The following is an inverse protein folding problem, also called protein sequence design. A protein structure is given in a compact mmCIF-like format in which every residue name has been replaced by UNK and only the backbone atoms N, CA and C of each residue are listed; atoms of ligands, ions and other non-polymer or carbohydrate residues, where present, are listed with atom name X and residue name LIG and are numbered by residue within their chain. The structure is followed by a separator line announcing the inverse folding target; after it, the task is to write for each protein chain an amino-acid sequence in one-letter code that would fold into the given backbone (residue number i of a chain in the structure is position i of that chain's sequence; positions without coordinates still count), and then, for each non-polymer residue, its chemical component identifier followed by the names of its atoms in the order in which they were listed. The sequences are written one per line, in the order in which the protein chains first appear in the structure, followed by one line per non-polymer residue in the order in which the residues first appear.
data_IF_373594676406
#
_entry.id   IF_373594676406
#
_cell.length_a   1.000
_cell.length_b   1.000
_cell.length_c   1.000
_cell.angle_alpha   90.00
_cell.angle_beta   90.00
_cell.angle_gamma   90.00
#
_symmetry.space_group_name_H-M   'P 1'
#
loop_
_entity.id
_entity.type
_entity.pdbx_description
1 polymer ?
#
# COMPACT_ATOMS: atom_id res chain seq x y z
N UNK A 1 -11.19 16.77 -7.51
CA UNK A 1 -11.55 15.84 -7.07
C UNK A 1 -10.76 14.93 -7.76
N UNK A 2 -10.21 13.57 -6.59
CA UNK A 2 -8.96 12.93 -7.68
C UNK A 2 -9.44 11.96 -8.17
N UNK A 3 -9.38 10.68 -8.71
CA UNK A 3 -10.15 9.70 -8.91
C UNK A 3 -10.43 8.75 -8.10
N UNK A 4 -9.56 8.38 -6.90
CA UNK A 4 -9.93 7.86 -5.74
C UNK A 4 -11.29 8.12 -5.04
N UNK A 5 -11.30 9.65 -5.02
CA UNK A 5 -12.17 10.49 -4.19
C UNK A 5 -13.80 10.40 -5.16
N UNK A 6 -12.99 10.09 -6.34
CA UNK A 6 -14.48 10.02 -7.72
C UNK A 6 -15.26 8.68 -7.44
N UNK A 7 -14.30 7.22 -6.99
CA UNK A 7 -14.05 5.81 -6.88
C UNK A 7 -15.14 5.79 -5.78
N UNK A 8 -14.34 6.39 -4.24
CA UNK A 8 -15.26 6.42 -3.05
C UNK A 8 -17.10 6.79 -3.53
N UNK A 9 -16.87 8.59 -4.03
CA UNK A 9 -17.89 8.54 -4.47
C UNK A 9 -19.43 7.98 -4.97
N UNK A 10 -18.78 6.86 -5.74
CA UNK A 10 -19.62 5.94 -5.67
C UNK A 10 -19.78 6.13 -7.66
N UNK A 11 -18.59 6.96 -8.42
CA UNK A 11 -18.31 6.93 -9.79
C UNK A 11 -17.41 5.42 -9.87
N UNK A 12 -18.39 4.72 -10.73
CA UNK A 12 -17.97 3.31 -10.71
C UNK A 12 -15.93 3.09 -11.23
N UNK A 13 -15.25 2.23 -11.38
CA UNK A 13 -14.19 2.48 -11.06
C UNK A 13 -13.28 2.61 -12.39
N UNK A 14 -12.81 3.51 -12.72
CA UNK A 14 -11.25 3.72 -14.12
C UNK A 14 -10.40 2.88 -13.68
N UNK A 15 -10.52 2.00 -13.81
CA UNK A 15 -9.16 0.65 -13.80
C UNK A 15 -8.77 0.49 -14.97
N UNK A 16 -7.92 0.58 -15.16
CA UNK A 16 -6.69 -1.25 -16.28
C UNK A 16 -7.82 -2.58 -16.28
N UNK A 17 -7.50 -2.89 -17.19
CA UNK A 17 -8.36 -4.64 -16.86
C UNK A 17 -7.64 -5.47 -16.30
N UNK A 18 -6.58 -5.14 -16.42
CA UNK A 18 -4.96 -6.29 -15.52
C UNK A 18 -5.19 -5.37 -13.54
N UNK A 19 -6.37 -4.76 -13.23
CA UNK A 19 -6.19 -4.02 -12.29
C UNK A 19 -6.17 -4.99 -11.51
N UNK A 20 -5.17 -4.82 -10.26
CA UNK A 20 -5.28 -5.72 -9.08
C UNK A 20 -5.14 -4.83 -7.59
N UNK A 21 -6.17 -5.43 -7.21
CA UNK A 21 -6.60 -4.61 -5.34
C UNK A 21 -6.34 -5.20 -4.64
N UNK A 22 -5.33 -5.10 -3.51
CA UNK A 22 -4.20 -5.15 -2.28
C UNK A 22 -5.41 -4.67 -1.00
N UNK A 23 -6.32 -5.69 -0.44
CA UNK A 23 -6.63 -5.37 0.48
C UNK A 23 -7.63 -6.13 1.55
N UNK A 24 -8.36 -5.78 2.31
CA UNK A 24 -9.19 -7.27 2.87
C UNK A 24 -8.49 -8.51 3.33
N UNK A 25 -7.19 -8.88 3.44
CA UNK A 25 -6.09 -10.05 3.32
C UNK A 25 -6.47 -10.76 2.40
N UNK A 26 -6.71 -9.99 1.26
CA UNK A 26 -6.51 -10.79 0.03
C UNK A 26 -6.16 -9.85 -1.56
N UNK A 27 -6.07 -10.40 -2.82
CA UNK A 27 -6.35 -9.69 -3.76
C UNK A 27 -7.35 -10.16 -4.59
N UNK A 28 -8.11 -8.68 -5.20
CA UNK A 28 -9.20 -9.05 -6.00
C UNK A 28 -8.89 -8.57 -7.44
N UNK A 29 -9.61 -9.08 -8.16
CA UNK A 29 -9.27 -8.87 -9.95
C UNK A 29 -10.63 -8.41 -10.59
N UNK A 30 -10.50 -7.78 -11.30
CA UNK A 30 -11.94 -7.34 -12.45
C UNK A 30 -12.55 -5.97 -11.37
N UNK A 31 -12.69 -5.09 -12.80
CA UNK A 31 -13.74 -4.35 -12.01
C UNK A 31 -14.81 -4.10 -11.31
N UNK A 32 -15.86 -5.78 -11.16
CA UNK A 32 -16.83 -5.57 -10.46
C UNK A 32 -16.63 -5.95 -9.24
N UNK A 33 -15.49 -6.79 -9.07
CA UNK A 33 -15.19 -7.46 -7.49
C UNK A 33 -14.71 -6.41 -6.99
N UNK A 34 -13.96 -5.71 -7.19
CA UNK A 34 -13.17 -4.09 -6.72
C UNK A 34 -14.03 -3.09 -6.30
N UNK A 35 -14.82 -2.65 -7.09
CA UNK A 35 -16.28 -1.93 -7.26
C UNK A 35 -17.41 -2.37 -5.89
N UNK A 36 -17.10 -3.52 -5.77
CA UNK A 36 -18.42 -4.10 -4.77
C UNK A 36 -17.45 -3.88 -3.06
N UNK A 37 -16.41 -4.30 -3.24
CA UNK A 37 -15.42 -4.25 -1.84
C UNK A 37 -15.33 -2.78 -1.69
N UNK A 38 -15.09 -2.00 -2.80
CA UNK A 38 -14.83 -0.47 -2.13
C UNK A 38 -16.66 0.20 -1.80
N UNK A 39 -17.86 -0.37 -2.28
CA UNK A 39 -18.84 0.14 -1.95
C UNK A 39 -18.89 -0.27 -0.68
N UNK A 40 -18.71 -1.54 -0.14
CA UNK A 40 -18.39 -1.90 1.43
C UNK A 40 -17.58 -1.35 2.16
N UNK A 41 -16.74 -0.06 1.69
CA UNK A 41 -15.94 0.72 2.28
C UNK A 41 -17.41 2.02 2.73
N UNK A 42 -17.36 2.10 3.79
CA UNK A 42 -17.87 3.27 4.27
C UNK A 42 -16.97 4.86 4.64
N UNK A 43 -16.47 5.43 3.35
CA UNK A 43 -15.76 6.41 3.69
C UNK A 43 -16.03 7.26 5.45
N UNK A 44 -15.27 8.30 5.76
CA UNK A 44 -15.45 9.34 6.28
C UNK A 44 -15.16 10.81 5.83
N UNK A 45 -15.04 11.62 5.57
CA UNK A 45 -14.35 12.79 5.29
C UNK A 45 -13.09 12.17 5.05
N UNK A 46 -12.15 12.82 3.75
CA UNK A 46 -10.76 12.94 3.54
C UNK A 46 -10.45 13.56 4.71
N UNK A 47 -9.10 13.16 4.88
CA UNK A 47 -7.97 13.82 5.63
C UNK A 47 -7.02 14.69 4.30
N UNK A 48 -6.82 13.67 3.24
CA UNK A 48 -6.33 13.53 2.68
C UNK A 48 -6.79 12.75 1.32
N UNK A 49 -6.92 13.95 0.24
CA UNK A 49 -7.18 13.56 -1.18
C UNK A 49 -6.64 14.27 -2.16
N UNK A 50 -5.15 13.57 -2.68
CA UNK A 50 -4.41 14.12 -3.70
C UNK A 50 -4.18 12.37 -4.57
N UNK A 51 -3.57 13.48 -5.67
CA UNK A 51 -3.44 12.80 -6.91
C UNK A 51 -2.27 13.10 -7.77
N UNK A 52 -0.94 12.45 -8.36
CA UNK A 52 -0.27 12.85 -9.66
C UNK A 52 -0.42 12.12 -10.77
N UNK A 53 0.40 11.72 -11.35
CA UNK A 53 0.47 11.38 -12.59
C UNK A 53 0.46 9.70 -12.70
N UNK A 54 0.93 9.33 -10.94
CA UNK A 54 1.56 8.00 -11.51
C UNK A 54 1.02 7.47 -9.26
N UNK A 55 0.34 8.86 -8.61
CA UNK A 55 -0.05 8.02 -7.41
C UNK A 55 -1.32 8.38 -7.05
N UNK A 56 -2.38 7.99 -6.79
CA UNK A 56 -3.31 8.30 -5.64
C UNK A 56 -3.37 8.32 -4.53
N UNK A 57 -3.62 8.74 -3.69
CA UNK A 57 -4.07 8.86 -1.80
C UNK A 57 -4.68 9.37 -1.57
N UNK A 58 -6.11 8.40 -1.07
CA UNK A 58 -7.10 9.06 -0.05
C UNK A 58 -6.87 8.40 1.14
N UNK A 59 -7.22 9.20 2.32
CA UNK A 59 -6.71 8.82 3.79
C UNK A 59 -7.93 9.97 4.41
N UNK A 60 -8.99 8.81 5.36
CA UNK A 60 -9.87 9.15 6.33
C UNK A 60 -8.78 8.54 7.48
N UNK A 61 -9.76 8.54 8.70
CA UNK A 61 -9.44 8.67 10.48
C UNK A 61 -9.16 6.93 10.08
N UNK A 62 -9.71 5.72 9.37
CA UNK A 62 -10.12 4.20 9.57
C UNK A 62 -8.89 3.82 8.09
N UNK A 63 -9.25 4.69 7.32
CA UNK A 63 -8.50 4.10 5.76
C UNK A 63 -7.86 4.59 5.10
N UNK A 64 -6.58 4.15 4.27
CA UNK A 64 -5.99 4.69 3.38
C UNK A 64 -6.16 4.05 2.27
N UNK A 65 -6.61 4.62 0.72
CA UNK A 65 -6.49 4.47 -0.37
C UNK A 65 -5.43 4.58 -1.26
N UNK A 66 -4.92 3.52 -1.89
CA UNK A 66 -3.61 4.26 -2.19
C UNK A 66 -3.64 3.44 -3.84
N UNK A 67 -3.43 4.49 -5.11
CA UNK A 67 -3.33 3.99 -6.10
C UNK A 67 -2.10 3.88 -7.42
N UNK A 68 -2.19 3.38 -7.54
CA UNK A 68 -0.88 3.07 -9.25
C UNK A 68 -1.67 3.85 -10.26
N UNK A 69 -1.07 4.93 -10.78
CA UNK A 69 -1.99 5.33 -12.07
C UNK A 69 -1.31 5.42 -13.16
N UNK A 70 -2.04 5.12 -14.16
CA UNK A 70 -1.77 4.99 -16.24
C UNK A 70 -2.52 6.11 -16.32
N UNK A 71 -2.14 7.07 -16.94
CA UNK A 71 -3.35 7.58 -18.03
C UNK A 71 -4.10 7.81 -17.29
N UNK A 72 -4.35 7.87 -16.06
CA UNK A 72 -5.73 8.85 -15.64
C UNK A 72 -6.38 7.32 -14.92
N UNK A 73 -6.17 6.85 -15.11
CA UNK A 73 -6.48 5.01 -14.88
C UNK A 73 -6.59 4.45 -13.53
N UNK A 74 -6.66 3.63 -12.91
CA UNK A 74 -6.22 3.16 -11.16
C UNK A 74 -5.66 1.25 -12.23
N UNK A 75 -4.42 1.51 -11.86
CA UNK A 75 -2.94 0.75 -12.48
C UNK A 75 -3.26 -0.79 -11.03
N UNK A 76 -3.57 -0.40 -10.08
CA UNK A 76 -3.34 -1.13 -8.72
C UNK A 76 -4.23 -0.23 -7.54
N UNK A 77 -4.93 -0.80 -7.01
CA UNK A 77 -5.49 -0.13 -5.53
C UNK A 77 -4.95 -1.14 -4.39
N UNK A 78 -4.50 -0.31 -3.18
CA UNK A 78 -4.20 -1.19 -2.05
C UNK A 78 -5.18 -0.09 -1.42
N UNK A 79 -5.75 -1.05 -0.05
CA UNK A 79 -6.21 -0.68 1.23
C UNK A 79 -5.76 -1.01 2.24
N UNK A 80 -5.16 -0.34 2.67
CA UNK A 80 -4.75 0.24 3.99
C UNK A 80 -5.86 0.76 5.44
N UNK A 81 -5.62 0.12 6.60
CA UNK A 81 -6.76 0.25 7.60
C UNK A 81 -6.99 -0.55 8.84
N UNK A 82 -7.40 -0.71 9.55
CA UNK A 82 -7.58 -1.28 11.08
C UNK A 82 -8.84 -2.55 10.54
N UNK A 83 -9.20 -2.26 9.14
CA UNK A 83 -10.30 -3.73 8.96
C UNK A 83 -9.49 -4.92 9.07
N UNK A 84 -10.26 -6.16 9.66
CA UNK A 84 -10.09 -7.48 9.53
C UNK A 84 -10.87 -7.86 8.43
N UNK A 85 -9.66 -8.48 7.54
CA UNK A 85 -10.13 -9.33 6.12
C UNK A 85 -11.42 -10.10 5.93
N UNK A 86 -11.78 -10.54 5.12
CA UNK A 86 -12.35 -11.90 4.29
C UNK A 86 -11.38 -13.06 4.16
N UNK A 87 -12.08 -14.15 4.67
CA UNK A 87 -11.15 -15.33 4.58
C UNK A 87 -10.67 -15.31 3.05
N UNK A 88 -9.29 -15.64 3.31
CA UNK A 88 -8.68 -15.43 1.84
C UNK A 88 -8.43 -16.99 1.27
N UNK A 89 -8.10 -17.06 -0.38
CA UNK A 89 -7.74 -17.58 -0.82
C UNK A 89 -6.14 -17.71 -0.83
N UNK A 90 -5.52 -18.95 -1.20
CA UNK A 90 -3.95 -19.13 -1.29
C UNK A 90 -3.79 -17.53 -2.01
N UNK A 91 -2.39 -16.76 -1.71
CA UNK A 91 -2.12 -15.54 -2.23
C UNK A 91 -0.19 -16.30 -2.37
N UNK A 92 0.38 -15.79 -3.36
CA UNK A 92 1.92 -16.44 -3.66
C UNK A 92 2.78 -14.69 -3.76
N UNK A 93 3.18 -15.22 -2.55
CA UNK A 93 3.95 -14.17 -1.47
C UNK A 93 5.80 -13.48 -2.70
N UNK A 94 4.94 -12.83 -3.55
CA UNK A 94 6.69 -12.34 -4.24
C UNK A 94 7.15 -11.26 -3.58
N UNK A 95 9.01 -11.26 -3.47
CA UNK A 95 9.71 -10.69 -2.47
C UNK A 95 9.97 -9.11 -3.81
N UNK A 96 9.62 -9.47 -4.92
CA UNK A 96 9.18 -8.01 -5.20
C UNK A 96 8.27 -8.13 -6.36
N UNK A 97 7.77 -6.66 -6.47
CA UNK A 97 6.57 -6.45 -7.25
C UNK A 97 6.49 -6.14 -8.85
N UNK A 98 6.46 -7.40 -9.81
CA UNK A 98 6.98 -7.31 -11.25
C UNK A 98 6.09 -6.45 -11.83
N UNK A 99 4.92 -6.25 -11.06
CA UNK A 99 4.23 -4.72 -12.07
C UNK A 99 4.86 -3.20 -11.80
N UNK A 100 5.55 -3.27 -10.89
CA UNK A 100 6.37 -1.59 -10.62
C UNK A 100 7.58 -1.50 -11.58
N UNK A 101 7.32 -0.22 -11.98
CA UNK A 101 8.28 -0.28 -12.93
C UNK A 101 9.71 0.74 -12.38
N UNK A 102 10.37 -0.20 -11.48
CA UNK A 102 11.72 0.29 -10.52
C UNK A 102 12.91 0.50 -11.56
N UNK A 103 14.00 0.92 -11.80
CA UNK A 103 14.92 1.32 -12.74
C UNK A 103 16.10 -0.11 -12.60
N UNK A 104 15.79 -0.73 -11.11
CA UNK A 104 16.89 -1.79 -11.03
C UNK A 104 15.87 -2.90 -10.46
N UNK A 105 14.93 -3.42 -10.83
CA UNK A 105 13.83 -4.81 -10.48
C UNK A 105 13.87 -4.79 -9.55
N UNK A 106 14.53 -4.15 -8.30
CA UNK A 106 14.57 -4.46 -7.18
C UNK A 106 13.97 -3.47 -5.97
N UNK A 107 13.51 -3.90 -4.44
CA UNK A 107 13.20 -3.35 -3.79
C UNK A 107 13.73 -2.18 -3.07
N UNK A 108 15.02 -1.96 -3.72
CA UNK A 108 15.71 -0.87 -3.01
C UNK A 108 15.08 0.82 -3.38
N UNK A 109 14.76 1.76 -2.64
CA UNK A 109 14.46 3.11 -3.05
C UNK A 109 15.81 3.68 -3.26
N UNK A 110 15.35 4.26 -4.87
CA UNK A 110 15.81 5.01 -5.64
C UNK A 110 15.18 6.46 -5.70
N UNK A 111 15.23 7.78 -5.28
CA UNK A 111 14.05 9.05 -6.21
C UNK A 111 14.44 8.87 -7.25
N UNK A 112 15.02 8.36 -8.36
CA UNK A 112 14.89 8.46 -9.54
C UNK A 112 13.83 7.87 -10.28
N UNK A 113 13.07 6.66 -9.37
CA UNK A 113 11.75 5.74 -9.86
C UNK A 113 11.02 6.82 -9.64
N UNK A 114 10.73 7.81 -8.41
CA UNK A 114 10.34 8.32 -8.12
C UNK A 114 10.14 10.32 -8.46
N UNK A 115 10.01 10.06 -9.77
CA UNK A 115 9.96 11.82 -10.78
C UNK A 115 8.68 12.89 -9.79
N UNK A 116 8.30 12.32 -8.92
CA UNK A 116 7.02 13.08 -8.70
C UNK A 116 7.30 13.34 -6.84
N UNK A 117 8.64 13.10 -6.47
CA UNK A 117 8.50 12.84 -4.78
C UNK A 117 9.76 14.47 -5.10
N UNK A 118 9.68 15.28 -4.62
CA UNK A 118 10.56 16.44 -4.03
C UNK A 118 11.57 16.23 -3.88
N UNK A 119 12.88 16.43 -3.74
CA UNK A 119 14.22 16.27 -3.38
C UNK A 119 14.21 16.13 -2.24
N UNK A 120 13.87 17.22 -1.56
CA UNK A 120 13.90 17.31 0.02
C UNK A 120 13.06 16.33 1.12
N UNK A 121 12.58 15.37 0.61
CA UNK A 121 11.39 14.67 1.11
C UNK A 121 11.94 13.42 1.33
N UNK A 122 12.98 12.85 0.37
CA UNK A 122 13.03 11.36 0.20
C UNK A 122 14.16 10.92 1.47
N UNK A 123 15.17 11.85 2.52
CA UNK A 123 16.01 11.43 3.52
C UNK A 123 14.22 11.22 4.32
N UNK A 124 13.31 11.94 4.52
CA UNK A 124 12.20 12.13 5.78
C UNK A 124 11.79 10.81 5.74
N UNK A 125 11.18 10.25 4.47
CA UNK A 125 10.45 9.63 4.08
C UNK A 125 11.27 7.96 4.73
N UNK A 126 12.81 8.27 3.98
CA UNK A 126 13.52 7.10 4.08
C UNK A 126 13.39 6.81 5.92
N UNK A 127 13.95 7.82 6.56
CA UNK A 127 14.30 7.91 8.24
C UNK A 127 12.88 7.64 8.87
N UNK A 128 11.92 8.37 8.64
CA UNK A 128 10.33 7.47 8.66
C UNK A 128 10.15 5.80 8.10
N UNK A 129 10.63 5.41 7.30
CA UNK A 129 10.47 4.16 7.12
C UNK A 129 11.47 3.20 8.32
N UNK A 130 12.21 3.11 8.29
CA UNK A 130 13.63 2.49 9.03
C UNK A 130 13.34 2.62 10.38
N UNK A 131 12.51 3.70 10.69
CA UNK A 131 11.62 3.73 12.42
C UNK A 131 10.37 2.92 12.30
N UNK A 132 10.00 2.36 11.53
CA UNK A 132 8.79 1.14 11.40
C UNK A 132 9.00 0.08 12.95
N UNK A 133 7.88 0.47 13.08
CA UNK A 133 7.72 -0.66 14.90
C UNK A 133 7.58 -1.94 14.48
N UNK A 134 8.65 -2.86 15.11
CA UNK A 134 9.06 -4.68 14.84
C UNK A 134 8.01 -5.40 15.88
N UNK A 135 7.18 -4.72 16.24
CA UNK A 135 6.70 -5.84 17.54
C UNK A 135 5.94 -6.98 17.30
N UNK A 136 5.73 -7.38 16.16
CA UNK A 136 5.31 -8.84 15.50
C UNK A 136 5.81 -9.04 14.15
N UNK A 137 7.55 -8.56 13.23
CA UNK A 137 8.38 -9.01 12.50
C UNK A 137 9.24 -9.24 12.75
N UNK A 138 10.42 -9.83 13.50
CA UNK A 138 11.61 -9.95 13.45
C UNK A 138 12.41 -9.41 12.17
N UNK A 139 13.12 -8.02 12.35
CA UNK A 139 14.50 -8.15 11.51
C UNK A 139 12.83 -7.09 10.01
N UNK A 140 12.09 -6.49 10.33
CA UNK A 140 11.66 -5.70 9.56
C UNK A 140 12.28 -4.92 8.50
N UNK A 141 11.97 -5.13 7.12
CA UNK A 141 12.80 -4.34 5.75
C UNK A 141 11.92 -3.71 5.48
N UNK A 142 12.05 -2.00 5.66
CA UNK A 142 10.94 -1.45 4.60
C UNK A 142 11.69 -1.23 3.08
N UNK A 143 10.67 -1.15 2.26
CA UNK A 143 11.05 -1.35 1.03
C UNK A 143 10.05 -0.20 0.37
N UNK A 144 11.02 0.75 0.13
CA UNK A 144 9.57 2.25 -0.57
C UNK A 144 9.25 1.65 -2.03
N UNK A 145 7.68 1.23 -2.54
CA UNK A 145 6.89 0.80 -3.48
C UNK A 145 7.00 2.07 -4.54
N UNK A 146 6.28 3.42 -3.83
CA UNK A 146 6.20 4.42 -4.38
C UNK A 146 5.95 5.47 -3.44
N UNK A 147 6.39 6.51 -3.71
CA UNK A 147 6.57 7.74 -3.14
C UNK A 147 6.42 9.16 -4.24
N UNK A 148 5.84 10.32 -3.25
CA UNK A 148 4.88 11.52 -4.55
C UNK A 148 5.49 12.69 -2.95
N UNK A 149 5.48 13.61 -4.33
CA UNK A 149 5.12 15.02 -2.71
C UNK A 149 4.02 15.79 -3.52
N UNK A 150 2.94 16.14 -2.21
CA UNK A 150 1.60 16.54 -2.81
C UNK A 150 1.55 18.34 -1.97
N UNK A 151 2.45 19.09 -2.66
CA UNK A 151 2.59 20.68 -1.83
C UNK A 151 3.70 20.00 -1.08
N UNK A 152 2.99 20.30 0.84
CA UNK A 152 4.26 20.35 1.82
C UNK A 152 3.28 18.78 2.26
N UNK A 153 2.96 17.74 1.70
CA UNK A 153 2.40 16.38 2.12
C UNK A 153 3.81 15.67 0.93
N UNK A 154 4.41 14.64 2.07
CA UNK A 154 5.41 13.56 0.91
C UNK A 154 4.12 12.39 1.58
N UNK A 155 4.71 11.95 0.62
CA UNK A 155 3.77 10.12 1.17
C UNK A 155 4.95 9.00 0.37
N UNK A 156 4.73 8.19 1.04
CA UNK A 156 5.13 6.61 0.49
C UNK A 156 4.42 5.32 1.32
N UNK A 157 4.38 4.30 -0.18
CA UNK A 157 3.36 3.34 -0.23
C UNK A 157 4.77 2.47 -0.01
N UNK A 158 4.79 1.06 0.88
CA UNK A 158 5.76 0.53 1.32
C UNK A 158 5.19 -0.99 1.20
N UNK A 159 6.38 -1.62 0.99
CA UNK A 159 6.46 -3.33 1.45
C UNK A 159 7.13 -3.21 3.09
N UNK A 160 6.54 -3.88 4.34
CA UNK A 160 7.32 -4.46 5.22
C UNK A 160 7.75 -6.08 4.89
N UNK A 161 9.04 -6.61 4.63
CA UNK A 161 9.49 -7.55 4.76
C UNK A 161 10.09 -7.84 5.85
N UNK A 162 9.96 -9.59 6.23
CA UNK A 162 11.24 -9.99 7.45
C UNK A 162 11.00 -11.61 7.91
N UNK A 163 10.49 -11.75 9.15
CA UNK A 163 10.05 -13.17 9.99
C UNK A 163 9.19 -12.84 10.95
N UNK A 164 8.54 -13.94 10.92
CA UNK A 164 7.07 -13.95 12.04
C UNK A 164 8.16 -13.61 13.01
N UNK A 165 7.42 -13.18 14.12
CA UNK A 165 8.25 -12.89 15.28
C UNK A 165 8.32 -13.95 16.18
N UNK A 166 7.74 -14.61 16.27
CA UNK A 166 7.27 -15.91 16.70
C UNK A 166 7.03 -17.34 16.17
N UNK A 167 7.55 -18.42 16.67
CA UNK A 167 8.13 -19.73 16.11
C UNK A 167 9.30 -19.82 15.26
N UNK A 168 9.08 -21.13 14.50
CA UNK A 168 9.66 -20.88 13.55
C UNK A 168 10.07 -19.75 12.49
N UNK A 169 11.47 -18.99 12.01
CA UNK A 169 11.96 -17.85 11.26
C UNK A 169 11.21 -19.06 9.77
N UNK A 170 9.95 -17.13 9.52
CA UNK A 170 9.31 -17.86 8.04
C UNK A 170 8.82 -16.36 7.73
N UNK A 171 9.38 -16.03 6.19
CA UNK A 171 9.31 -15.03 5.79
C UNK A 171 7.80 -14.64 5.51
N UNK A 172 7.56 -13.02 5.73
CA UNK A 172 6.07 -12.42 5.88
C UNK A 172 6.28 -11.04 4.98
N UNK A 173 5.45 -10.81 4.58
CA UNK A 173 5.49 -9.07 3.94
C UNK A 173 3.77 -8.37 3.58
N UNK A 174 3.90 -7.59 4.06
CA UNK A 174 2.82 -6.91 3.99
C UNK A 174 2.60 -5.51 3.65
N UNK A 175 1.90 -4.60 3.41
CA UNK A 175 1.66 -3.16 3.25
C UNK A 175 1.48 -2.57 4.38
N UNK A 176 2.54 -1.13 3.77
CA UNK A 176 2.44 0.10 4.84
C UNK A 176 2.26 1.65 4.12
N UNK A 177 1.98 2.46 4.45
CA UNK A 177 1.97 3.49 3.93
C UNK A 177 2.31 4.60 5.24
N UNK A 178 3.42 5.44 4.38
CA UNK A 178 3.76 6.87 5.33
C UNK A 178 3.14 8.11 5.04
N UNK A 179 2.49 9.18 5.58
CA UNK A 179 2.23 10.50 4.73
C UNK A 179 2.84 11.11 6.03
N UNK A 180 3.73 12.22 5.24
CA UNK A 180 4.56 12.94 6.60
C UNK A 180 4.37 14.14 5.79
N UNK A 181 4.24 15.46 6.85
CA UNK A 181 4.15 16.93 6.54
C UNK A 181 4.89 17.28 7.56
N UNK A 182 4.28 18.80 7.88
CA UNK A 182 5.72 19.74 8.50
C UNK A 182 4.97 19.46 9.85
N UNK A 183 3.79 18.93 10.10
CA UNK A 183 3.28 18.78 11.81
C UNK A 183 3.72 17.34 12.59
N UNK A 184 3.93 16.32 11.51
CA UNK A 184 4.48 15.18 11.86
C UNK A 184 4.46 13.89 10.99
N UNK A 185 4.57 13.29 11.48
CA UNK A 185 4.40 11.43 10.45
C UNK A 185 3.04 10.61 10.97
N UNK A 186 2.24 10.86 10.04
CA UNK A 186 1.38 9.35 10.08
C UNK A 186 1.34 8.23 9.38
N UNK A 187 1.39 7.14 10.06
CA UNK A 187 1.59 5.62 9.54
C UNK A 187 0.61 5.04 9.30
N UNK A 188 0.06 4.09 8.12
CA UNK A 188 -0.74 2.89 8.30
C UNK A 188 -0.71 1.66 7.87
N UNK A 189 -1.16 0.58 8.28
CA UNK A 189 -0.97 -0.58 7.83
C UNK A 189 -2.30 -1.08 7.23
N UNK A 190 -1.62 -2.19 6.78
CA UNK A 190 -2.37 -3.29 5.98
C UNK A 190 -2.77 -4.33 7.20
N UNK A 191 -3.51 -4.03 7.92
CA UNK A 191 -3.61 -5.43 9.09
C UNK A 191 -4.57 -6.19 8.81
N UNK A 192 -4.70 -6.33 7.76
CA UNK A 192 -5.37 -7.64 7.13
C UNK A 192 -4.44 -8.42 6.38
N UNK A 193 -4.07 -8.05 5.58
CA UNK A 193 -2.56 -8.42 4.99
C UNK A 193 -1.39 -8.84 6.03
N UNK A 194 -1.18 -7.68 7.12
CA UNK A 194 -0.51 -8.91 8.01
C UNK A 194 -0.60 -9.88 8.89
N UNK A 195 -2.25 -9.77 9.13
CA UNK A 195 -2.71 -10.90 9.53
C UNK A 195 -3.04 -12.05 8.81
N UNK A 196 -2.82 -11.86 7.35
CA UNK A 196 -2.88 -12.96 6.63
C UNK A 196 -1.42 -13.46 6.21
N UNK A 197 -0.29 -12.49 6.23
CA UNK A 197 0.92 -13.31 6.10
C UNK A 197 1.44 -14.07 7.28
N UNK A 198 1.05 -13.78 8.80
CA UNK A 198 1.17 -14.42 9.50
C UNK A 198 0.41 -16.09 9.90
N UNK A 199 -0.63 -15.34 9.27
CA UNK A 199 -1.44 -16.90 9.01
C UNK A 199 -0.98 -17.85 8.21
N UNK A 200 -0.10 -17.33 6.72
CA UNK A 200 -0.03 -18.41 5.70
C UNK A 200 1.30 -18.71 5.98
N UNK A 201 2.17 -18.19 6.76
CA UNK A 201 3.51 -18.72 6.86
C UNK A 201 3.98 -20.11 6.83
N UNK A 202 4.39 -20.49 5.85
CA UNK A 202 4.49 -21.61 4.61
C UNK A 202 4.27 -22.93 5.70
N UNK A 203 3.50 -23.95 5.63
CA UNK A 203 3.88 -25.46 5.72
C UNK A 203 4.50 -25.88 4.56
N UNK A 204 5.75 -26.64 4.36
CA UNK A 204 6.04 -27.71 3.55
C UNK A 204 5.41 -28.75 3.96
N UNK A 205 4.63 -29.62 3.30
CA UNK A 205 3.80 -30.91 4.10
C UNK A 205 5.33 -31.60 3.96
N UNK A 206 5.62 -32.14 4.76
CA UNK A 206 6.73 -33.06 5.13
C UNK A 206 5.99 -34.88 4.50
#
# INVERSE_FOLDING_TARGET
MTVLGRLLGGEGPRVLQTCRFEGLGGELYGREAIGEALKALTPGPAAIDVETGRLGVWLDARHALVADLAGGLVQRLWLLGKTVGLSPPPAVDLPADPDLAQAHGGVRFDPADHPELQAGDADGLLSSAADWPSSEVSAPRPAILRAASFGPVAVALLRLEGEAGQGPPRPVAFNALIVADADGGERRLDVAGRAQALARAWSPRL
#
